data_IF_132565851768
#
_entry.id   IF_132565851768
#
_cell.length_a   1.000
_cell.length_b   1.000
_cell.length_c   1.000
_cell.angle_alpha   90.00
_cell.angle_beta   90.00
_cell.angle_gamma   90.00
#
_symmetry.space_group_name_H-M   'P 1'
#
loop_
_entity.id
_entity.type
_entity.pdbx_description
1 polymer ?
#
# COMPACT_ATOMS: atom_id res chain seq x y z
N UNK A 1 0.02 -72.32 27.91
CA UNK A 1 -1.43 -73.23 27.39
C UNK A 1 -1.40 -72.32 26.54
N UNK A 2 -1.33 -73.20 25.20
CA UNK A 2 -1.66 -74.02 24.49
C UNK A 2 -2.90 -74.05 23.28
N UNK A 3 -3.64 -73.31 22.91
CA UNK A 3 -3.45 -74.89 21.27
C UNK A 3 -3.87 -74.24 19.75
N UNK A 4 -2.31 -74.99 19.30
CA UNK A 4 -2.82 -74.88 17.86
C UNK A 4 -3.40 -75.62 17.02
N UNK A 5 -4.19 -75.10 15.94
CA UNK A 5 -4.87 -76.19 14.97
C UNK A 5 -4.38 -75.99 13.45
N UNK A 6 -3.87 -76.62 12.79
CA UNK A 6 -3.87 -76.24 11.27
C UNK A 6 -4.88 -77.52 10.54
N UNK A 7 -5.64 -77.01 9.63
CA UNK A 7 -5.90 -77.92 8.37
C UNK A 7 -5.94 -77.35 7.27
N UNK A 8 -5.20 -77.43 6.26
CA UNK A 8 -4.47 -78.37 5.18
C UNK A 8 -6.19 -78.33 3.72
N UNK A 9 -5.36 -78.01 2.76
CA UNK A 9 -5.57 -78.63 1.69
C UNK A 9 -6.95 -78.71 1.09
N UNK A 10 -7.04 -78.18 -0.46
CA UNK A 10 -7.19 -78.75 -1.73
C UNK A 10 -7.96 -78.59 -2.97
N UNK A 11 -7.52 -78.04 -4.08
CA UNK A 11 -8.24 -78.38 -4.91
C UNK A 11 -8.06 -77.70 -5.90
N UNK A 12 -7.12 -77.98 -6.97
CA UNK A 12 -7.08 -77.56 -8.47
C UNK A 12 -7.74 -78.08 -9.18
N UNK A 13 -7.99 -76.26 -10.57
CA UNK A 13 -8.69 -76.89 -11.37
C UNK A 13 -8.62 -75.72 -12.40
N UNK A 14 -7.69 -75.72 -13.16
CA UNK A 14 -8.21 -76.03 -14.97
C UNK A 14 -8.96 -74.61 -15.64
N UNK A 15 -8.12 -74.01 -16.42
CA UNK A 15 -8.46 -73.29 -18.45
C UNK A 15 -9.54 -72.53 -18.14
N UNK A 16 -9.68 -71.65 -18.39
CA UNK A 16 -10.08 -70.94 -20.11
C UNK A 16 -9.78 -69.70 -20.21
N UNK A 17 -8.90 -69.58 -21.49
CA UNK A 17 -8.20 -68.31 -21.98
C UNK A 17 -9.46 -67.95 -22.97
N UNK A 18 -10.11 -66.53 -22.25
CA UNK A 18 -10.61 -65.57 -23.26
C UNK A 18 -10.01 -64.41 -23.33
N UNK A 19 -9.41 -64.33 -24.71
CA UNK A 19 -8.60 -63.28 -25.03
C UNK A 19 -9.67 -62.13 -24.82
N UNK A 20 -9.67 -61.14 -24.25
CA UNK A 20 -10.52 -59.52 -23.79
C UNK A 20 -9.72 -58.95 -25.11
N UNK A 21 -10.87 -58.61 -26.17
CA UNK A 21 -10.21 -57.32 -27.18
C UNK A 21 -9.79 -56.41 -26.21
N UNK A 22 -8.68 -55.79 -26.14
CA UNK A 22 -8.47 -54.18 -25.52
C UNK A 22 -9.49 -52.90 -26.67
N UNK A 23 -10.55 -52.31 -26.87
CA UNK A 23 -10.41 -51.83 -27.63
C UNK A 23 -10.28 -50.42 -26.66
N UNK A 24 -8.71 -49.80 -27.66
CA UNK A 24 -8.34 -48.66 -27.41
C UNK A 24 -9.38 -47.31 -27.47
N UNK A 25 -9.84 -47.00 -26.87
CA UNK A 25 -10.10 -45.26 -26.45
C UNK A 25 -9.49 -44.30 -27.04
N UNK A 26 -9.15 -43.56 -27.82
CA UNK A 26 -8.90 -42.26 -27.88
C UNK A 26 -8.80 -41.70 -26.84
N UNK A 27 -7.62 -41.34 -25.91
CA UNK A 27 -7.97 -40.17 -24.94
C UNK A 27 -7.61 -38.72 -25.57
N UNK A 28 -8.97 -38.14 -25.83
CA UNK A 28 -8.84 -36.96 -26.45
C UNK A 28 -8.02 -35.72 -25.18
N UNK A 29 -7.34 -35.31 -25.29
CA UNK A 29 -5.76 -34.63 -24.56
C UNK A 29 -6.61 -32.92 -24.78
N UNK A 30 -7.67 -32.76 -24.09
CA UNK A 30 -8.08 -31.13 -24.45
C UNK A 30 -7.40 -30.41 -23.89
N UNK A 31 -6.20 -29.79 -25.00
CA UNK A 31 -5.44 -28.85 -24.42
C UNK A 31 -6.39 -27.77 -23.88
N UNK A 32 -6.25 -27.15 -23.09
CA UNK A 32 -6.86 -26.25 -21.98
C UNK A 32 -6.16 -24.33 -22.79
N UNK A 33 -6.54 -24.05 -23.58
CA UNK A 33 -5.77 -22.61 -23.84
C UNK A 33 -5.62 -22.09 -23.02
N UNK A 34 -4.55 -22.13 -21.42
CA UNK A 34 -4.28 -21.01 -20.86
C UNK A 34 -3.52 -19.46 -21.09
N UNK A 35 -4.82 -19.18 -21.41
CA UNK A 35 -4.82 -17.53 -21.60
C UNK A 35 -4.31 -16.68 -20.90
N UNK A 36 -3.47 -15.66 -21.02
CA UNK A 36 -2.71 -15.05 -19.95
C UNK A 36 -3.95 -14.28 -19.39
N UNK A 37 -4.59 -14.49 -18.53
CA UNK A 37 -4.70 -13.46 -17.60
C UNK A 37 -4.49 -11.97 -17.30
N UNK A 38 -4.77 -11.03 -18.23
CA UNK A 38 -4.42 -9.66 -18.37
C UNK A 38 -4.58 -9.33 -17.18
N UNK A 39 -3.89 -8.99 -16.25
CA UNK A 39 -4.19 -7.87 -14.73
C UNK A 39 -5.10 -6.66 -15.37
N UNK A 40 -6.60 -6.94 -15.27
CA UNK A 40 -6.91 -5.91 -15.27
C UNK A 40 -6.88 -4.48 -14.11
N UNK A 41 -6.24 -3.54 -14.40
CA UNK A 41 -5.98 -2.49 -13.51
C UNK A 41 -7.36 -2.38 -13.32
N UNK A 42 -7.63 -2.44 -11.89
CA UNK A 42 -8.77 -2.30 -11.27
C UNK A 42 -9.46 -1.17 -11.73
N UNK A 43 -10.85 -0.71 -12.19
CA UNK A 43 -11.69 0.71 -12.63
C UNK A 43 -11.28 1.50 -11.58
N UNK A 44 -11.44 1.05 -10.44
CA UNK A 44 -11.80 2.31 -9.14
C UNK A 44 -10.32 3.14 -9.13
N UNK A 45 -9.28 2.51 -9.20
CA UNK A 45 -7.53 3.21 -9.78
C UNK A 45 -7.83 4.23 -11.07
N UNK A 46 -8.27 3.93 -12.30
CA UNK A 46 -8.24 4.97 -13.42
C UNK A 46 -9.74 6.25 -13.06
N UNK A 47 -11.05 5.65 -12.09
CA UNK A 47 -11.84 6.65 -11.95
C UNK A 47 -10.94 7.89 -10.71
N UNK A 48 -10.07 7.34 -9.85
CA UNK A 48 -10.03 8.14 -8.71
C UNK A 48 -8.62 9.18 -9.51
N UNK A 49 -8.07 8.62 -10.44
CA UNK A 49 -6.87 9.67 -11.00
C UNK A 49 -7.53 10.62 -12.01
N UNK A 50 -8.81 9.70 -12.88
CA UNK A 50 -9.27 11.22 -13.84
C UNK A 50 -9.89 11.89 -12.48
N UNK A 51 -10.49 11.71 -11.82
CA UNK A 51 -11.07 12.99 -10.36
C UNK A 51 -10.03 13.67 -10.06
N UNK A 52 -8.81 13.41 -9.73
CA UNK A 52 -7.87 13.79 -9.20
C UNK A 52 -7.15 14.91 -10.04
N UNK A 53 -7.59 14.79 -11.73
CA UNK A 53 -7.15 15.40 -12.55
C UNK A 53 -7.43 17.14 -12.61
N UNK A 54 -8.78 17.15 -11.68
CA UNK A 54 -8.81 18.66 -12.06
C UNK A 54 -8.68 19.31 -10.46
N UNK A 55 -7.98 18.38 -9.59
CA UNK A 55 -7.62 19.65 -8.15
C UNK A 55 -6.45 20.44 -8.89
N UNK A 56 -6.68 21.58 -8.13
CA UNK A 56 -5.48 22.62 -8.72
C UNK A 56 -4.73 23.37 -7.45
N UNK A 57 -4.81 22.76 -6.65
CA UNK A 57 -3.41 22.83 -5.04
C UNK A 57 -2.58 22.78 -5.49
N UNK A 58 -1.86 23.67 -5.41
CA UNK A 58 -0.20 23.74 -5.48
C UNK A 58 0.22 22.42 -5.07
N UNK A 59 1.77 21.84 -5.70
CA UNK A 59 2.22 20.54 -5.92
C UNK A 59 1.18 19.30 -5.15
N UNK A 60 0.36 19.23 -5.50
CA UNK A 60 -0.97 18.47 -5.65
C UNK A 60 -0.01 16.95 -6.91
N UNK A 61 -0.38 15.65 -5.81
CA UNK A 61 0.32 14.79 -6.14
C UNK A 61 -0.35 13.19 -5.75
N UNK A 62 -0.68 12.66 -6.49
CA UNK A 62 -1.36 11.39 -5.99
C UNK A 62 0.30 9.89 -5.47
N UNK A 63 0.07 9.63 -4.27
CA UNK A 63 1.34 8.71 -4.56
C UNK A 63 1.15 7.64 -4.42
N UNK A 64 -0.08 7.01 -4.53
CA UNK A 64 -1.31 5.80 -4.73
C UNK A 64 -2.52 6.33 -4.63
N UNK A 65 -3.18 4.84 -4.40
CA UNK A 65 -4.77 4.80 -4.72
C UNK A 65 -5.69 5.54 -3.18
N UNK A 66 -4.55 5.96 -2.23
CA UNK A 66 -4.83 5.94 -0.74
C UNK A 66 -4.46 7.54 -0.19
N UNK A 67 -2.83 7.82 -0.87
CA UNK A 67 -2.25 8.89 -0.58
C UNK A 67 -2.45 9.81 -1.85
N UNK A 68 -2.85 10.85 -1.03
CA UNK A 68 -2.47 12.17 -1.77
C UNK A 68 -2.04 13.31 -1.57
N UNK A 69 -1.48 13.90 -1.76
CA UNK A 69 -0.47 15.06 -1.07
C UNK A 69 -0.68 16.53 -1.79
N UNK A 70 -0.29 17.46 -1.49
CA UNK A 70 -0.45 18.53 -2.03
C UNK A 70 0.24 19.90 -0.69
N UNK A 71 -0.06 20.84 -0.92
CA UNK A 71 0.19 22.71 -0.41
C UNK A 71 -1.38 22.92 0.70
N UNK A 72 -1.14 23.36 1.58
CA UNK A 72 -2.59 24.11 2.01
C UNK A 72 -3.92 24.10 1.32
N UNK A 73 -4.92 23.50 0.71
CA UNK A 73 -6.21 23.76 0.05
C UNK A 73 -6.35 25.36 0.49
N UNK A 74 -7.22 25.87 -0.55
CA UNK A 74 -7.78 26.89 -0.10
C UNK A 74 -9.41 26.88 0.25
N UNK A 75 -10.26 27.65 0.47
CA UNK A 75 -11.28 26.89 1.77
C UNK A 75 -12.47 26.47 0.69
N UNK A 76 -12.46 26.75 -0.86
CA UNK A 76 -13.44 26.22 -1.86
C UNK A 76 -12.82 24.91 -2.44
N UNK A 77 -11.36 24.73 -2.06
CA UNK A 77 -10.49 23.56 -2.28
C UNK A 77 -10.55 22.03 -1.67
N UNK A 78 -11.46 22.02 -0.55
CA UNK A 78 -12.16 21.00 0.35
C UNK A 78 -12.83 20.03 -0.19
N UNK A 79 -13.81 20.58 -1.63
CA UNK A 79 -14.98 20.26 -2.52
C UNK A 79 -14.21 19.51 -3.47
N UNK A 80 -13.29 20.05 -3.89
CA UNK A 80 -12.66 19.41 -4.64
C UNK A 80 -11.96 18.17 -4.59
N UNK A 81 -11.52 18.21 -3.06
CA UNK A 81 -10.43 16.53 -2.85
C UNK A 81 -11.70 16.10 -2.33
N UNK A 82 -12.34 16.58 -1.90
CA UNK A 82 -14.26 15.38 -1.23
C UNK A 82 -14.58 14.92 -2.56
N UNK A 83 -14.88 15.45 -3.80
CA UNK A 83 -15.83 15.51 -5.19
C UNK A 83 -13.98 13.94 -5.54
N UNK A 84 -12.92 14.21 -5.43
CA UNK A 84 -11.86 13.39 -5.96
C UNK A 84 -11.86 12.20 -5.25
N UNK A 85 -12.73 11.83 -4.05
CA UNK A 85 -12.63 10.62 -3.17
C UNK A 85 -11.93 10.90 -2.29
N UNK A 86 -11.87 11.85 -1.66
CA UNK A 86 -10.89 11.81 -0.12
C UNK A 86 -11.93 11.38 1.02
N UNK A 87 -11.51 11.39 2.28
CA UNK A 87 -12.23 11.02 3.37
C UNK A 87 -11.42 11.53 4.00
N UNK A 88 -10.45 12.13 4.39
CA UNK A 88 -9.91 12.72 5.61
C UNK A 88 -8.22 13.65 5.07
N UNK A 89 -8.58 14.38 5.64
CA UNK A 89 -7.38 15.40 5.75
C UNK A 89 -6.62 15.63 7.10
N UNK A 90 -4.75 15.41 6.84
CA UNK A 90 -4.10 15.45 7.36
C UNK A 90 -3.24 16.67 7.18
N UNK A 91 -3.34 17.46 8.36
CA UNK A 91 -2.38 18.94 7.64
C UNK A 91 -1.60 18.72 9.25
N UNK A 92 -0.58 19.04 9.14
CA UNK A 92 1.12 19.03 9.23
C UNK A 92 1.64 20.56 9.99
N UNK A 93 0.68 21.08 9.84
CA UNK A 93 0.95 22.53 10.16
C UNK A 93 0.91 22.44 11.54
N UNK A 94 1.75 23.58 12.26
CA UNK A 94 1.68 23.87 14.08
C UNK A 94 0.83 24.99 13.94
N UNK A 95 0.99 25.76 12.44
CA UNK A 95 -0.23 27.37 12.77
C UNK A 95 -1.01 26.95 11.91
N UNK A 96 -2.26 26.17 11.76
CA UNK A 96 -3.19 25.52 10.86
C UNK A 96 -4.11 26.52 10.65
N UNK A 97 -4.94 26.74 9.29
CA UNK A 97 -5.62 28.02 9.14
C UNK A 97 -6.84 27.89 9.91
N UNK A 98 -7.46 28.85 10.94
CA UNK A 98 -8.92 28.45 11.64
C UNK A 98 -9.54 28.08 10.89
N UNK A 99 -9.84 28.50 9.74
CA UNK A 99 -11.13 28.08 9.14
C UNK A 99 -10.89 26.31 8.50
N UNK A 100 -9.28 26.32 8.38
CA UNK A 100 -9.38 24.37 7.48
C UNK A 100 -10.31 23.72 8.22
N UNK A 101 -10.20 23.44 9.45
CA UNK A 101 -10.95 22.19 9.99
C UNK A 101 -12.77 22.57 9.71
N UNK A 102 -13.19 23.83 9.87
CA UNK A 102 -14.75 23.97 9.39
C UNK A 102 -15.17 23.92 7.98
N UNK A 103 -13.85 24.14 7.32
CA UNK A 103 -14.35 24.30 5.61
C UNK A 103 -14.17 22.31 5.16
N UNK A 104 -13.30 22.15 6.00
CA UNK A 104 -13.27 20.52 5.52
C UNK A 104 -14.13 19.44 6.07
N UNK A 105 -14.83 19.96 7.03
CA UNK A 105 -15.53 19.38 7.80
C UNK A 105 -17.09 19.33 6.65
N UNK A 106 -17.36 21.24 6.46
CA UNK A 106 -18.32 21.38 5.72
C UNK A 106 -18.43 20.96 4.08
N UNK A 107 -17.05 20.51 3.80
CA UNK A 107 -17.26 19.41 2.80
C UNK A 107 -17.11 18.03 2.89
N UNK A 108 -17.73 17.48 4.19
CA UNK A 108 -17.44 16.10 4.17
C UNK A 108 -16.55 15.57 4.68
N UNK A 109 -15.61 15.88 5.03
CA UNK A 109 -13.94 15.34 5.25
C UNK A 109 -13.97 15.37 6.75
N UNK A 110 -13.34 14.31 7.12
CA UNK A 110 -12.83 14.19 8.67
C UNK A 110 -11.20 15.38 8.29
N UNK A 111 -10.95 15.77 9.87
CA UNK A 111 -9.66 16.48 10.13
C UNK A 111 -9.18 16.38 10.57
N UNK A 112 -7.63 15.97 10.61
CA UNK A 112 -6.76 15.77 11.62
C UNK A 112 -5.72 16.40 11.43
N UNK A 113 -5.48 17.34 12.93
CA UNK A 113 -4.12 18.45 12.72
C UNK A 113 -2.88 17.50 13.39
N UNK A 114 -1.69 16.73 12.79
CA UNK A 114 -0.75 16.51 13.04
C UNK A 114 0.63 17.11 13.48
N UNK A 115 0.53 18.90 14.40
CA UNK A 115 1.08 20.11 14.23
C UNK A 115 2.50 19.52 14.62
N UNK A 116 3.62 19.67 13.18
CA UNK A 116 4.68 19.65 12.74
C UNK A 116 5.93 20.34 12.88
N UNK A 117 6.95 20.60 13.60
CA UNK A 117 7.83 21.92 12.92
C UNK A 117 8.14 21.72 11.23
N UNK A 118 8.37 22.93 10.49
CA UNK A 118 8.97 23.18 9.06
C UNK A 118 10.35 22.25 9.17
N UNK A 119 11.35 22.82 10.29
CA UNK A 119 12.45 22.58 10.40
C UNK A 119 13.36 21.69 11.02
N UNK A 120 12.18 21.45 12.00
CA UNK A 120 12.96 20.02 12.85
C UNK A 120 12.34 18.65 12.83
N UNK A 121 13.01 17.36 13.14
CA UNK A 121 12.53 16.24 12.60
C UNK A 121 11.10 16.39 13.66
N UNK A 122 10.41 15.44 12.96
CA UNK A 122 9.01 15.08 13.70
C UNK A 122 9.04 14.40 14.71
N UNK A 123 9.17 14.66 16.18
CA UNK A 123 8.48 13.47 17.31
C UNK A 123 7.95 12.07 16.84
N UNK A 124 8.51 10.91 17.89
CA UNK A 124 7.67 9.97 17.44
C UNK A 124 6.16 10.02 17.71
N UNK A 125 5.61 10.54 18.44
CA UNK A 125 4.36 10.33 18.53
C UNK A 125 3.28 11.06 17.46
N UNK A 126 4.24 12.01 16.89
CA UNK A 126 3.23 12.67 15.87
C UNK A 126 3.88 11.53 14.18
N UNK A 127 4.86 10.54 14.20
CA UNK A 127 4.64 9.17 13.15
C UNK A 127 3.57 8.56 13.69
N UNK A 128 3.79 8.29 15.24
CA UNK A 128 2.85 7.07 15.26
C UNK A 128 1.63 7.58 15.35
N UNK A 129 1.36 8.58 15.48
CA UNK A 129 -0.54 9.19 15.27
C UNK A 129 -0.33 9.25 13.73
N UNK A 130 0.23 9.51 12.94
CA UNK A 130 0.35 9.76 11.56
C UNK A 130 -0.16 8.02 11.57
N UNK A 131 0.32 7.10 11.51
CA UNK A 131 0.12 5.91 10.76
C UNK A 131 -0.70 5.35 11.49
N UNK A 132 -1.68 5.55 12.72
CA UNK A 132 -2.32 4.93 13.48
C UNK A 132 -3.63 6.11 12.32
N UNK A 133 -3.57 7.12 12.05
CA UNK A 133 -4.59 7.68 11.28
C UNK A 133 -4.93 7.12 10.10
N UNK A 134 -3.77 7.04 9.32
CA UNK A 134 -4.11 6.35 7.63
C UNK A 134 -3.97 4.93 7.84
N UNK A 135 -3.49 4.46 9.14
CA UNK A 135 -4.30 2.72 9.05
C UNK A 135 -5.84 2.48 9.06
N UNK A 136 -6.11 3.13 9.51
CA UNK A 136 -8.13 3.30 10.03
C UNK A 136 -8.87 3.05 8.65
N UNK A 137 -9.05 2.30 8.17
CA UNK A 137 -9.72 2.22 6.53
C UNK A 137 -11.20 3.23 6.61
N UNK A 138 -11.41 3.50 6.88
CA UNK A 138 -12.39 4.48 7.39
C UNK A 138 -11.78 6.03 6.83
N UNK A 139 -10.60 6.33 6.98
CA UNK A 139 -9.48 7.19 6.86
C UNK A 139 -8.90 7.42 5.05
N UNK A 140 -9.15 6.53 4.34
CA UNK A 140 -9.06 6.25 3.32
C UNK A 140 -9.99 6.17 2.43
N UNK A 141 -9.61 7.11 0.96
CA UNK A 141 -8.58 7.85 0.41
C UNK A 141 -8.21 9.57 1.36
N UNK A 142 -6.76 9.62 1.76
CA UNK A 142 -6.61 10.33 2.65
C UNK A 142 -5.28 11.92 1.84
N UNK A 143 -5.59 12.81 2.13
CA UNK A 143 -4.74 14.33 1.54
C UNK A 143 -3.97 14.65 2.66
N UNK A 144 -2.40 14.47 2.45
CA UNK A 144 -1.66 15.07 3.42
C UNK A 144 -1.01 16.55 2.64
N UNK A 145 -1.08 17.26 4.25
CA UNK A 145 -0.50 18.69 3.74
C UNK A 145 0.33 19.25 4.39
N UNK A 146 1.18 20.12 3.88
CA UNK A 146 1.79 21.45 5.05
C UNK A 146 1.43 22.52 4.91
N UNK A 147 2.45 23.67 4.69
CA UNK A 147 1.89 25.38 3.82
C UNK A 147 2.21 24.77 2.75
N UNK A 148 3.64 24.52 2.24
CA UNK A 148 3.92 24.36 0.60
C UNK A 148 3.82 22.76 0.06
N UNK A 149 3.35 21.82 0.73
CA UNK A 149 2.90 20.45 0.50
C UNK A 149 4.58 19.87 0.60
N UNK A 150 6.17 20.84 0.65
CA UNK A 150 7.60 20.13 0.31
C UNK A 150 7.99 19.61 1.38
N UNK A 151 8.11 19.91 2.98
CA UNK A 151 8.86 19.91 3.90
C UNK A 151 8.18 18.35 4.55
N UNK A 152 7.36 19.07 5.75
CA UNK A 152 6.06 18.44 6.52
C UNK A 152 6.00 16.91 5.51
N UNK A 153 5.40 17.76 4.81
CA UNK A 153 4.60 16.15 3.51
C UNK A 153 5.25 15.60 2.66
N UNK A 154 6.51 16.05 2.85
CA UNK A 154 7.45 14.96 1.76
C UNK A 154 8.12 14.21 3.06
N UNK A 155 8.70 14.48 4.10
CA UNK A 155 8.81 13.95 5.20
C UNK A 155 7.99 12.60 5.31
N UNK A 156 6.63 12.84 5.58
CA UNK A 156 5.46 11.71 6.17
C UNK A 156 5.52 11.01 4.83
N UNK A 157 5.40 11.33 3.34
CA UNK A 157 5.77 10.53 2.18
C UNK A 157 7.03 9.47 2.34
N UNK A 158 8.23 10.19 2.57
CA UNK A 158 8.93 9.40 2.91
C UNK A 158 8.94 7.91 3.74
N UNK A 159 8.38 8.51 4.76
CA UNK A 159 8.26 7.44 5.69
C UNK A 159 7.15 6.55 5.02
N UNK A 160 6.04 6.84 4.54
CA UNK A 160 4.97 5.78 3.97
C UNK A 160 5.54 5.43 2.93
N UNK A 161 6.21 5.68 2.29
CA UNK A 161 7.06 4.72 0.81
C UNK A 161 7.86 4.01 1.86
N UNK A 162 8.31 4.41 2.55
CA UNK A 162 9.55 3.28 2.92
C UNK A 162 8.62 2.15 3.72
N UNK A 163 8.10 2.48 4.96
CA UNK A 163 7.46 1.47 6.05
C UNK A 163 6.21 0.35 5.27
N UNK A 164 5.64 1.34 4.07
CA UNK A 164 4.26 0.28 3.87
C UNK A 164 4.85 -0.11 2.54
N UNK A 165 5.62 0.71 1.85
CA UNK A 165 6.15 0.33 0.00
C UNK A 165 7.18 -0.04 -0.04
N UNK A 166 8.21 -0.38 1.29
CA UNK A 166 9.09 -1.10 1.09
C UNK A 166 10.23 -0.58 0.51
N UNK A 167 10.55 1.18 0.08
CA UNK A 167 11.35 1.57 -1.13
C UNK A 167 12.82 2.08 -0.05
N UNK A 168 13.80 2.42 -0.50
CA UNK A 168 14.86 2.62 0.31
C UNK A 168 14.69 4.44 0.17
N UNK A 169 15.44 4.88 1.19
CA UNK A 169 15.91 6.32 1.86
C UNK A 169 16.23 7.05 0.60
N UNK A 170 17.14 6.55 -0.38
CA UNK A 170 17.46 7.49 -1.69
C UNK A 170 15.77 7.42 -2.93
N UNK A 171 15.68 6.44 -2.60
CA UNK A 171 14.27 6.37 -4.32
C UNK A 171 13.13 7.54 -3.19
N UNK A 172 13.20 7.36 -1.69
CA UNK A 172 11.86 7.91 -1.16
C UNK A 172 12.14 9.86 -1.23
N UNK A 173 13.85 10.18 -1.09
CA UNK A 173 14.16 11.22 -1.36
C UNK A 173 14.11 11.78 -2.53
N UNK A 174 14.18 10.72 -3.35
CA UNK A 174 14.54 11.43 -4.82
C UNK A 174 12.65 11.80 -5.14
N UNK A 175 11.68 10.72 -4.63
CA UNK A 175 10.23 11.60 -4.61
C UNK A 175 10.24 12.73 -4.05
N UNK A 176 10.48 12.99 -2.99
CA UNK A 176 10.53 13.97 -1.63
C UNK A 176 10.68 15.13 -3.16
N UNK A 177 11.87 15.49 -3.61
CA UNK A 177 12.80 16.32 -4.55
C UNK A 177 11.76 16.83 -5.81
N UNK A 178 10.87 15.54 -6.18
CA UNK A 178 9.75 16.01 -7.22
C UNK A 178 8.65 16.77 -6.86
N UNK A 179 8.55 17.16 -5.42
CA UNK A 179 8.17 17.74 -5.07
C UNK A 179 8.46 19.08 -4.13
N UNK A 180 9.22 19.57 -4.96
CA UNK A 180 10.06 20.87 -4.31
C UNK A 180 10.90 20.82 -3.23
N UNK A 181 11.15 19.59 -2.72
CA UNK A 181 12.03 19.47 -1.42
C UNK A 181 13.18 20.36 -1.92
N UNK A 182 13.52 20.88 -0.49
CA UNK A 182 15.08 20.96 -0.53
C UNK A 182 15.60 21.26 0.65
N UNK A 183 16.96 21.40 0.52
CA UNK A 183 17.89 21.17 2.08
C UNK A 183 18.59 22.48 2.74
N UNK A 184 17.66 23.81 1.73
CA UNK A 184 18.41 25.49 2.17
C UNK A 184 17.57 25.62 3.62
N UNK A 185 17.92 26.79 4.02
CA UNK A 185 17.52 27.27 4.69
C UNK A 185 16.50 26.65 6.44
N UNK A 186 17.55 25.31 7.08
CA UNK A 186 17.11 24.70 8.29
C UNK A 186 16.74 23.27 7.64
N UNK A 187 16.73 22.90 7.11
CA UNK A 187 15.71 21.68 6.20
C UNK A 187 16.53 20.65 5.39
N UNK A 188 18.20 20.51 6.03
CA UNK A 188 18.85 19.75 6.37
C UNK A 188 18.68 18.45 7.21
N UNK A 189 18.30 18.96 8.39
CA UNK A 189 18.24 18.05 9.20
C UNK A 189 16.68 17.17 9.10
N UNK A 190 15.62 17.53 8.10
CA UNK A 190 14.67 16.60 7.84
C UNK A 190 15.13 15.78 6.54
N UNK A 191 15.97 16.23 5.74
CA UNK A 191 16.64 15.18 4.86
C UNK A 191 17.31 14.05 5.49
N UNK A 192 18.31 14.42 7.01
CA UNK A 192 19.33 13.50 7.64
C UNK A 192 18.27 12.71 8.27
N UNK A 193 17.08 13.17 8.97
CA UNK A 193 16.41 11.97 9.57
C UNK A 193 15.68 11.15 8.53
N UNK A 194 15.46 11.11 7.26
CA UNK A 194 14.67 10.29 6.43
C UNK A 194 15.45 9.19 6.25
N UNK A 195 16.71 9.43 6.20
CA UNK A 195 18.10 8.37 5.56
C UNK A 195 17.58 7.42 7.43
N UNK A 196 18.16 8.26 8.53
CA UNK A 196 18.09 8.11 9.97
C UNK A 196 17.16 6.59 10.26
N UNK A 197 16.03 7.20 9.75
CA UNK A 197 14.95 6.87 9.86
C UNK A 197 14.62 5.13 9.51
N UNK A 198 15.12 5.28 8.45
CA UNK A 198 15.25 3.78 7.16
C UNK A 198 16.51 2.74 7.62
N UNK A 199 17.43 4.05 8.30
CA UNK A 199 18.33 2.98 9.21
C UNK A 199 18.02 2.18 10.49
N UNK A 200 16.78 2.89 11.05
CA UNK A 200 16.10 2.76 12.06
C UNK A 200 15.30 1.58 12.22
N UNK A 201 14.99 1.19 10.82
CA UNK A 201 13.36 0.23 10.80
C UNK A 201 13.98 -1.43 10.49
N UNK A 202 13.20 -2.07 11.22
CA UNK A 202 13.60 -3.31 11.32
C UNK A 202 13.52 -3.83 9.87
N UNK A 203 14.98 -4.07 9.71
CA UNK A 203 15.22 -5.12 8.58
C UNK A 203 14.02 -6.31 8.13
N UNK A 204 12.97 -6.42 7.65
CA UNK A 204 12.18 -7.70 7.30
C UNK A 204 13.42 -8.33 6.52
N UNK A 205 13.82 -9.19 7.30
CA UNK A 205 14.68 -10.70 6.75
C UNK A 205 13.65 -10.95 5.72
N UNK A 206 13.90 -10.99 4.26
CA UNK A 206 13.64 -11.73 3.43
C UNK A 206 14.12 -13.42 3.23
N UNK A 207 13.13 -13.70 4.54
CA UNK A 207 13.12 -15.13 4.10
C UNK A 207 12.84 -15.82 3.18
N UNK A 208 13.18 -15.68 1.68
CA UNK A 208 13.24 -16.45 0.68
C UNK A 208 14.09 -17.71 1.11
N UNK A 209 13.74 -18.92 2.03
CA UNK A 209 13.68 -20.17 1.92
C UNK A 209 13.53 -20.70 0.69
N UNK A 210 14.44 -20.18 -0.55
CA UNK A 210 14.74 -22.11 -1.61
C UNK A 210 14.51 -22.98 -1.21
N UNK A 211 13.28 -23.72 -0.58
CA UNK A 211 13.27 -24.91 -0.78
C UNK A 211 13.66 -25.26 -1.82
N UNK A 212 15.30 -26.27 -2.43
CA UNK A 212 15.25 -26.98 -3.54
C UNK A 212 15.00 -28.34 -3.38
N UNK A 213 14.59 -28.71 -4.45
CA UNK A 213 13.94 -30.36 -4.16
C UNK A 213 15.14 -31.48 -3.61
#
# INVERSE_FOLDING_TARGET
MSHSKRVVFSGAQFCSNRYRRFTLLPILISIACIQPVLAEKPAVAEKSASRASNIRIKNFGMMDDHFYRGAQPRREEYQDLAAAGVKTVIDLRDDPERWAKSAAEESGLHYVNIPMSDSHRPAEEQISQFFQTIGAASNQPFYVHCLGGRHRTGVMGALYRMKLGGWSADKAYDEMKKYDFYTRWGHSDLKTFVFDYYHAMPKTESTMAIATP
#
